data_IF_100193050652
#
_entry.id   IF_100193050652
#
_cell.length_a   1.000
_cell.length_b   1.000
_cell.length_c   1.000
_cell.angle_alpha   90.00
_cell.angle_beta   90.00
_cell.angle_gamma   90.00
#
_symmetry.space_group_name_H-M   'P 1'
#
loop_
_entity.id
_entity.type
_entity.pdbx_description
1 polymer ?
#
# COMPACT_ATOMS: atom_id res chain seq x y z
N UNK A 1 11.48 13.38 -4.97
CA UNK A 1 11.32 12.61 -3.79
C UNK A 1 10.14 12.51 -3.01
N UNK A 2 9.82 13.91 -2.52
CA UNK A 2 8.67 13.85 -2.16
C UNK A 2 7.07 13.29 -2.75
N UNK A 3 7.02 13.80 -3.98
CA UNK A 3 5.94 12.74 -4.86
C UNK A 3 5.88 11.15 -4.64
N UNK A 4 7.76 10.69 -4.57
CA UNK A 4 7.22 9.46 -4.77
C UNK A 4 6.72 8.81 -3.17
N UNK A 5 7.58 9.34 -2.22
CA UNK A 5 7.47 8.96 -0.83
C UNK A 5 6.15 9.52 -0.18
N UNK A 6 4.95 10.05 -0.40
CA UNK A 6 4.24 10.52 -0.29
C UNK A 6 2.75 9.90 -0.65
N UNK A 7 3.38 9.28 -2.31
CA UNK A 7 2.39 8.43 -2.82
C UNK A 7 2.22 6.78 -2.36
N UNK A 8 1.13 6.45 -2.72
CA UNK A 8 0.74 4.86 -2.17
C UNK A 8 0.87 3.95 -1.12
N UNK A 9 -0.17 3.52 -0.89
CA UNK A 9 -0.10 2.53 0.28
C UNK A 9 -0.03 1.16 0.57
N UNK A 10 0.84 0.76 1.64
CA UNK A 10 1.52 -0.39 1.73
C UNK A 10 0.00 -1.31 2.23
N UNK A 11 -0.64 -1.86 1.37
CA UNK A 11 -1.95 -2.61 1.66
C UNK A 11 -1.28 -4.31 1.67
N UNK A 12 -1.13 -5.18 0.58
CA UNK A 12 -0.74 -5.71 1.02
C UNK A 12 -0.03 -6.68 2.45
N UNK A 13 1.10 -6.20 2.52
CA UNK A 13 2.20 -6.11 3.85
C UNK A 13 1.86 -5.89 5.05
N UNK A 14 1.11 -4.40 4.57
CA UNK A 14 0.77 -4.15 6.59
C UNK A 14 -1.70 -3.65 6.52
N UNK A 15 -1.82 -3.20 5.38
CA UNK A 15 -3.60 -2.68 5.59
C UNK A 15 -4.21 -4.45 5.70
N UNK A 16 -3.74 -5.33 4.82
CA UNK A 16 -4.25 -6.75 4.50
C UNK A 16 -4.07 -7.12 5.68
N UNK A 17 -3.31 -7.42 6.32
CA UNK A 17 -3.28 -8.12 8.23
C UNK A 17 -4.28 -7.57 8.82
N UNK A 18 -4.84 -6.50 8.57
CA UNK A 18 -5.98 -5.92 9.94
C UNK A 18 -6.89 -5.97 9.15
N UNK A 19 -7.37 -6.28 7.83
CA UNK A 19 -8.96 -6.44 7.11
C UNK A 19 -8.65 -7.72 7.91
N UNK A 20 -8.01 -8.41 7.31
CA UNK A 20 -7.89 -9.76 7.75
C UNK A 20 -8.53 -10.23 9.42
N UNK A 21 -7.90 -9.69 10.39
CA UNK A 21 -8.06 -9.79 11.89
C UNK A 21 -9.69 -9.00 12.11
N UNK A 22 -9.97 -7.77 11.28
CA UNK A 22 -10.95 -7.27 12.07
C UNK A 22 -11.64 -6.58 10.82
N UNK A 23 -12.14 -7.27 9.79
CA UNK A 23 -12.86 -6.92 8.96
C UNK A 23 -13.70 -8.08 8.04
N UNK A 24 -13.01 -8.95 8.74
CA UNK A 24 -14.37 -10.59 7.92
C UNK A 24 -13.64 -10.69 6.34
N UNK A 25 -14.50 -11.32 5.98
CA UNK A 25 -13.84 -12.02 4.36
C UNK A 25 -14.45 -10.65 3.70
N UNK A 26 -15.42 -9.72 3.70
CA UNK A 26 -16.14 -8.84 2.74
C UNK A 26 -14.97 -7.45 2.67
N UNK A 27 -14.68 -7.22 4.17
CA UNK A 27 -13.50 -5.90 4.60
C UNK A 27 -12.11 -6.93 3.60
N UNK A 28 -11.84 -7.91 3.63
CA UNK A 28 -10.63 -8.28 2.96
C UNK A 28 -10.72 -8.33 1.27
N UNK A 29 -11.95 -8.94 0.76
CA UNK A 29 -12.11 -8.05 -0.39
C UNK A 29 -12.22 -6.82 -0.96
N UNK A 30 -12.83 -5.90 -0.33
CA UNK A 30 -12.64 -4.79 -0.43
C UNK A 30 -11.30 -4.18 -0.23
N UNK A 31 -10.94 -4.20 0.66
CA UNK A 31 -8.90 -4.37 0.58
C UNK A 31 -7.99 -4.64 -0.65
N UNK A 32 -8.92 -5.91 -1.26
CA UNK A 32 -7.74 -6.53 -2.12
C UNK A 32 -8.30 -5.90 -3.40
N UNK A 33 -9.30 -5.36 -4.03
CA UNK A 33 -9.68 -4.57 -4.61
C UNK A 33 -9.06 -2.99 -4.64
N UNK A 34 -9.22 -2.50 -3.48
CA UNK A 34 -8.22 -0.97 -3.58
C UNK A 34 -7.20 -1.33 -4.38
N UNK A 35 -6.47 -2.52 -3.44
CA UNK A 35 -4.59 -2.57 -3.88
C UNK A 35 -4.49 -2.81 -5.37
N UNK A 36 -5.49 -3.77 -6.02
CA UNK A 36 -5.69 -3.45 -7.59
C UNK A 36 -5.11 -2.17 -7.95
N UNK A 37 -5.77 -1.12 -8.12
CA UNK A 37 -5.80 -0.14 -8.30
C UNK A 37 -4.45 1.07 -7.60
N UNK A 38 -4.51 0.72 -6.21
CA UNK A 38 -2.83 0.81 -5.72
C UNK A 38 -1.84 0.83 -6.31
N UNK A 39 -2.08 -0.57 -6.46
CA UNK A 39 -0.63 -1.11 -7.37
C UNK A 39 -0.09 -0.42 -8.53
N UNK A 40 -1.22 -0.24 -9.60
CA UNK A 40 -1.30 0.06 -10.73
C UNK A 40 -0.57 1.67 -10.42
N UNK A 41 -0.90 2.43 -9.47
CA UNK A 41 -0.43 3.60 -9.07
C UNK A 41 1.50 3.77 -8.24
N UNK A 42 1.48 2.40 -7.72
CA UNK A 42 2.68 2.53 -6.87
C UNK A 42 3.54 2.58 -7.68
N UNK A 43 3.54 1.00 -8.70
CA UNK A 43 4.59 0.28 -9.41
C UNK A 43 4.74 1.10 -11.21
N UNK A 44 3.75 1.66 -11.24
CA UNK A 44 3.62 2.65 -12.50
C UNK A 44 3.47 3.85 -12.42
N UNK A 45 2.22 4.32 -11.86
CA UNK A 45 2.32 6.03 -11.68
C UNK A 45 3.36 6.86 -11.34
N UNK A 46 3.11 7.04 -9.90
CA UNK A 46 3.91 7.48 -9.03
C UNK A 46 5.61 7.60 -9.42
N UNK A 47 6.27 5.91 -9.56
CA UNK A 47 7.56 6.03 -10.67
C UNK A 47 7.35 6.94 -11.56
N UNK A 48 6.76 6.71 -12.55
CA UNK A 48 6.65 7.68 -13.89
C UNK A 48 7.44 8.82 -14.00
N UNK A 49 6.13 9.51 -12.92
CA UNK A 49 5.93 10.87 -13.03
C UNK A 49 7.30 11.53 -12.38
N UNK A 50 7.71 10.48 -11.22
CA UNK A 50 8.92 11.23 -10.67
C UNK A 50 10.10 10.85 -11.02
N UNK A 51 9.72 9.95 -12.23
CA UNK A 51 11.27 9.87 -13.56
C UNK A 51 11.32 10.70 -14.40
N UNK A 52 10.19 11.66 -14.65
CA UNK A 52 9.73 12.71 -15.91
C UNK A 52 10.18 13.74 -15.44
N UNK A 53 10.12 14.05 -13.59
CA UNK A 53 10.03 15.33 -13.27
C UNK A 53 11.85 15.48 -12.64
N UNK A 54 12.31 13.97 -12.63
CA UNK A 54 13.96 14.12 -12.80
C UNK A 54 14.80 14.30 -13.76
N UNK A 55 14.13 13.35 -14.88
CA UNK A 55 15.00 13.57 -16.03
C UNK A 55 14.81 14.79 -16.82
N UNK A 56 13.88 15.51 -16.54
CA UNK A 56 13.87 17.04 -17.47
C UNK A 56 13.69 17.01 -18.56
N UNK A 57 13.18 15.90 -18.96
CA UNK A 57 12.79 15.46 -21.06
C UNK A 57 11.44 15.06 -20.94
N UNK A 58 10.24 15.38 -20.16
CA UNK A 58 9.10 15.58 -20.58
C UNK A 58 8.79 14.27 -21.35
N UNK A 59 9.35 13.53 -21.69
CA UNK A 59 9.05 12.70 -22.18
C UNK A 59 8.73 11.04 -21.25
N UNK A 60 7.25 10.36 -21.40
CA UNK A 60 7.30 9.81 -20.19
C UNK A 60 7.63 8.15 -20.99
N UNK A 61 7.93 7.25 -20.57
CA UNK A 61 8.38 6.34 -20.32
C UNK A 61 7.75 5.14 -19.74
N UNK A 62 6.60 4.79 -20.64
CA UNK A 62 5.82 3.59 -20.98
C UNK A 62 6.45 2.34 -20.61
N UNK A 63 7.48 1.94 -21.11
CA UNK A 63 8.47 0.36 -20.58
C UNK A 63 9.14 0.08 -19.47
N UNK A 64 9.42 0.75 -18.75
CA UNK A 64 9.51 0.56 -17.75
C UNK A 64 8.46 0.23 -16.84
N UNK A 65 7.42 1.13 -16.65
CA UNK A 65 5.99 1.08 -16.08
C UNK A 65 5.12 -0.25 -16.05
N UNK A 66 5.47 -0.53 -17.30
CA UNK A 66 4.81 -2.31 -18.30
C UNK A 66 5.48 -3.43 -17.70
N UNK A 67 7.24 -2.62 -17.66
CA UNK A 67 8.17 -4.00 -17.27
C UNK A 67 7.82 -4.29 -15.76
N UNK A 68 7.09 -3.14 -15.17
CA UNK A 68 7.36 -3.16 -13.40
C UNK A 68 5.80 -3.79 -12.80
N UNK A 69 5.05 -3.23 -13.77
CA UNK A 69 3.21 -4.10 -13.76
C UNK A 69 3.25 -5.84 -13.81
N UNK A 70 4.18 -6.26 -14.93
CA UNK A 70 3.79 -7.27 -15.38
C UNK A 70 4.84 -8.65 -14.35
N UNK A 71 5.69 -7.88 -14.03
CA UNK A 71 6.67 -8.66 -12.58
C UNK A 71 6.14 -8.09 -11.66
N UNK A 72 5.48 -7.41 -11.60
CA UNK A 72 4.26 -7.33 -9.82
C UNK A 72 3.74 -9.12 -9.91
N UNK A 73 4.17 -9.71 -8.70
CA UNK A 73 3.42 -10.86 -8.65
C UNK A 73 2.04 -10.59 -8.04
N UNK A 74 1.30 -10.47 -7.23
CA UNK A 74 0.34 -9.69 -6.77
C UNK A 74 -1.05 -8.77 -7.75
N UNK A 75 -0.29 -8.66 -8.48
CA UNK A 75 -1.21 -7.96 -9.87
C UNK A 75 -1.55 -8.98 -10.89
N UNK A 76 -0.38 -9.48 -10.92
CA UNK A 76 -0.58 -10.67 -11.90
C UNK A 76 -1.78 -11.71 -11.40
N UNK A 77 -1.56 -12.07 -10.23
CA UNK A 77 -2.76 -12.70 -9.53
C UNK A 77 -4.03 -11.99 -9.54
N UNK A 78 -3.59 -11.19 -9.08
CA UNK A 78 -5.33 -10.58 -9.13
C UNK A 78 -5.82 -10.32 -11.06
N UNK A 79 -5.27 -10.15 -11.82
CA UNK A 79 -5.53 -10.07 -13.37
C UNK A 79 -6.27 -11.49 -13.67
N UNK A 80 -5.33 -12.70 -13.13
CA UNK A 80 -5.82 -13.89 -13.63
C UNK A 80 -6.70 -14.40 -12.84
N UNK A 81 -7.12 -13.96 -11.33
CA UNK A 81 -8.15 -14.37 -10.97
C UNK A 81 -9.41 -13.98 -11.38
N UNK A 82 -9.37 -12.36 -11.73
CA UNK A 82 -10.44 -11.68 -12.65
C UNK A 82 -10.83 -12.42 -14.21
N UNK A 83 -9.99 -12.84 -14.50
CA UNK A 83 -10.24 -13.47 -16.17
C UNK A 83 -10.45 -15.11 -15.43
N UNK A 84 -10.12 -15.86 -14.55
CA UNK A 84 -10.80 -16.85 -14.16
C UNK A 84 -12.57 -16.71 -13.75
N UNK A 85 -12.72 -15.85 -12.58
CA UNK A 85 -13.76 -15.38 -12.40
C UNK A 85 -14.72 -15.07 -13.25
N UNK A 86 -14.06 -14.20 -14.55
CA UNK A 86 -15.01 -13.79 -15.79
C UNK A 86 -15.22 -15.08 -16.99
N UNK A 87 -14.67 -16.34 -16.70
CA UNK A 87 -14.89 -17.38 -17.44
C UNK A 87 -15.65 -18.21 -16.39
N UNK A 88 -16.33 -17.93 -15.18
CA UNK A 88 -16.69 -18.75 -14.88
C UNK A 88 -15.57 -20.15 -14.30
N UNK A 89 -14.85 -20.07 -14.12
CA UNK A 89 -13.66 -21.01 -13.64
C UNK A 89 -13.09 -21.08 -12.39
N UNK A 90 -13.22 -22.35 -11.67
CA UNK A 90 -12.93 -22.55 -10.31
C UNK A 90 -11.64 -22.90 -10.44
N UNK A 91 -10.38 -22.45 -9.24
CA UNK A 91 -9.03 -23.07 -8.84
C UNK A 91 -9.29 -24.60 -8.49
N UNK A 92 -9.04 -25.71 -8.83
CA UNK A 92 -9.12 -26.50 -7.80
C UNK A 92 -8.81 -27.02 -6.48
N UNK A 93 -10.04 -27.95 -5.59
CA UNK A 93 -9.56 -27.45 -4.20
C UNK A 93 -8.63 -27.72 -3.36
N UNK A 94 -7.49 -28.86 -4.09
CA UNK A 94 -6.33 -28.53 -3.37
C UNK A 94 -5.37 -27.36 -3.24
N UNK A 95 -5.54 -26.58 -4.51
CA UNK A 95 -4.99 -25.23 -4.80
C UNK A 95 -5.46 -24.57 -3.52
N UNK A 96 -6.61 -24.61 -3.89
CA UNK A 96 -7.35 -23.43 -2.47
C UNK A 96 -6.84 -23.02 -1.52
N UNK A 97 -6.88 -24.67 -0.92
CA UNK A 97 -6.93 -25.06 0.50
C UNK A 97 -5.30 -24.81 0.61
N UNK A 98 -4.18 -25.30 -0.14
CA UNK A 98 -2.98 -24.28 0.02
C UNK A 98 -2.52 -23.29 0.13
N UNK A 99 -3.29 -22.61 -0.87
CA UNK A 99 -3.30 -21.29 -0.73
C UNK A 99 -3.72 -20.50 0.31
N UNK A 100 -5.03 -21.17 0.60
CA UNK A 100 -5.38 -20.82 2.60
C UNK A 100 -4.17 -21.25 3.51
N UNK A 101 -3.60 -22.09 3.39
CA UNK A 101 -2.77 -22.31 4.46
C UNK A 101 -1.47 -21.08 4.51
N UNK A 102 -1.30 -21.15 3.67
CA UNK A 102 -0.14 -19.82 3.08
C UNK A 102 -0.64 -18.54 3.05
N UNK A 103 -1.99 -18.08 2.61
CA UNK A 103 -2.80 -16.79 3.00
C UNK A 103 -3.19 -16.44 4.64
N UNK A 104 -3.20 -17.39 5.17
CA UNK A 104 -3.42 -17.33 6.08
C UNK A 104 -2.21 -17.05 7.26
N UNK A 105 -0.90 -17.24 6.97
CA UNK A 105 0.36 -16.75 7.60
C UNK A 105 1.27 -15.59 6.71
N UNK A 106 -0.13 -14.96 6.01
CA UNK A 106 0.92 -13.65 5.75
C UNK A 106 0.62 -12.53 6.22
N UNK A 107 -0.51 -12.97 7.72
CA UNK A 107 -0.71 -11.79 8.80
C UNK A 107 0.86 -11.72 9.65
N UNK A 108 1.13 -12.64 10.11
CA UNK A 108 2.35 -12.68 11.09
C UNK A 108 3.89 -12.61 10.11
N UNK A 109 3.95 -13.10 8.69
CA UNK A 109 4.98 -12.95 8.12
C UNK A 109 5.01 -11.39 7.22
N UNK A 110 4.64 -10.74 7.05
CA UNK A 110 4.10 -9.41 6.98
C UNK A 110 4.59 -8.61 7.97
N UNK A 111 4.13 -8.57 9.61
CA UNK A 111 4.32 -8.00 10.70
C UNK A 111 5.66 -7.93 10.99
N UNK A 112 6.06 -9.78 10.96
CA UNK A 112 7.36 -10.38 11.15
C UNK A 112 8.96 -8.84 9.75
N UNK A 113 8.25 -9.12 8.46
CA UNK A 113 8.90 -8.62 8.24
C UNK A 113 9.21 -7.40 8.15
N UNK A 114 7.73 -6.08 8.27
CA UNK A 114 7.82 -4.72 8.63
C UNK A 114 8.67 -4.69 9.72
N UNK A 115 8.65 -5.59 10.84
CA UNK A 115 9.76 -5.33 12.29
C UNK A 115 11.29 -5.58 11.62
N UNK A 116 11.32 -6.52 11.42
CA UNK A 116 12.72 -7.03 10.58
C UNK A 116 13.69 -5.66 9.80
N UNK A 117 12.50 -5.69 8.57
CA UNK A 117 12.63 -4.31 7.72
C UNK A 117 12.59 -2.95 8.66
N UNK A 118 12.38 -2.46 9.91
CA UNK A 118 12.10 -1.23 10.49
C UNK A 118 13.60 -0.75 10.74
N UNK A 119 14.22 0.06 10.33
CA UNK A 119 15.49 1.22 10.27
C UNK A 119 14.89 2.58 10.14
N UNK A 120 15.61 3.00 11.51
CA UNK A 120 15.49 4.60 12.20
C UNK A 120 17.01 5.00 12.20
N UNK A 121 17.65 4.85 10.82
CA UNK A 121 18.67 5.43 10.58
C UNK A 121 18.45 7.11 9.39
N UNK A 122 17.48 7.99 10.54
CA UNK A 122 17.65 8.86 9.93
C UNK A 122 18.53 10.20 10.49
N UNK A 123 18.85 11.41 9.36
CA UNK A 123 20.09 12.05 9.77
C UNK A 123 18.76 13.00 10.67
N UNK A 124 19.21 13.54 12.02
CA UNK A 124 18.65 14.65 12.71
C UNK A 124 18.04 16.07 11.95
N UNK A 125 18.97 16.03 11.00
CA UNK A 125 18.78 17.46 9.90
C UNK A 125 17.39 16.96 9.23
N UNK A 126 16.92 16.05 8.93
CA UNK A 126 15.90 15.42 8.14
C UNK A 126 14.57 15.37 8.64
N UNK A 127 14.49 15.37 10.27
CA UNK A 127 13.48 15.58 10.60
C UNK A 127 12.45 16.44 10.06
N UNK A 128 12.57 17.49 9.46
CA UNK A 128 11.73 18.40 9.06
C UNK A 128 10.97 17.83 7.92
N UNK A 129 11.47 17.34 7.13
CA UNK A 129 11.43 16.79 5.50
C UNK A 129 10.50 15.41 5.62
N UNK A 130 10.97 14.49 6.86
CA UNK A 130 10.03 13.68 6.94
C UNK A 130 8.82 13.98 8.21
N UNK A 131 8.30 15.41 8.67
CA UNK A 131 7.38 15.83 9.21
C UNK A 131 6.22 16.51 8.55
N UNK A 132 7.14 17.18 7.29
CA UNK A 132 6.02 17.77 6.52
C UNK A 132 5.89 16.91 5.41
N UNK A 133 6.57 15.32 4.50
CA UNK A 133 5.91 14.83 3.28
C UNK A 133 4.78 13.58 4.42
N UNK A 134 4.93 13.13 5.68
CA UNK A 134 4.46 12.58 6.10
C UNK A 134 2.84 13.33 6.58
N UNK A 135 3.27 14.39 7.64
CA UNK A 135 1.70 15.24 7.68
C UNK A 135 0.23 15.75 6.36
N UNK A 136 1.48 15.88 5.21
CA UNK A 136 0.65 16.23 4.26
C UNK A 136 -0.15 14.89 3.83
N UNK A 137 0.53 13.63 3.98
CA UNK A 137 -0.05 12.77 3.99
C UNK A 137 -1.08 12.16 4.83
N UNK A 138 -0.94 11.97 6.14
CA UNK A 138 -1.98 12.17 7.09
C UNK A 138 -3.02 12.73 7.32
N UNK A 139 -2.96 14.02 6.53
CA UNK A 139 -4.24 15.08 6.52
C UNK A 139 -4.64 14.48 5.95
N UNK A 140 -4.59 14.56 4.35
CA UNK A 140 -5.20 13.91 3.18
C UNK A 140 -5.75 12.64 3.34
N UNK A 141 -5.13 11.64 3.99
CA UNK A 141 -5.17 10.12 3.98
C UNK A 141 -6.41 10.42 5.45
N UNK A 142 -6.82 11.02 6.31
CA UNK A 142 -7.61 11.22 7.44
C UNK A 142 -8.77 11.56 6.72
N UNK A 143 -8.69 12.60 6.11
CA UNK A 143 -9.80 13.50 5.04
C UNK A 143 -10.18 12.51 4.37
N UNK A 144 -9.59 11.60 3.58
CA UNK A 144 -10.44 11.27 2.44
C UNK A 144 -10.77 9.56 3.40
N UNK A 145 -10.10 9.28 4.46
CA UNK A 145 -10.96 8.27 5.75
C UNK A 145 -12.21 8.63 6.27
N UNK A 146 -12.36 10.13 6.94
CA UNK A 146 -13.68 10.23 7.52
C UNK A 146 -14.44 10.51 5.98
N UNK A 147 -13.80 11.20 4.97
CA UNK A 147 -15.40 11.38 3.63
C UNK A 147 -15.55 10.26 3.48
N UNK A 148 -14.99 8.85 3.29
CA UNK A 148 -14.95 7.83 2.88
C UNK A 148 -15.98 6.85 3.65
N UNK A 149 -16.11 7.08 5.00
CA UNK A 149 -16.63 6.61 6.37
C UNK A 149 -18.13 7.55 6.34
N UNK A 150 -17.77 8.77 6.21
CA UNK A 150 -19.59 9.15 6.00
C UNK A 150 -20.18 10.11 4.78
N UNK A 151 -19.21 9.79 4.06
CA UNK A 151 -20.29 10.30 2.71
C UNK A 151 -20.84 9.32 1.95
N UNK A 152 -20.08 8.03 1.72
CA UNK A 152 -19.95 7.16 0.58
C UNK A 152 -20.95 6.26 0.65
N UNK A 153 -22.01 6.16 0.04
CA UNK A 153 -23.04 5.40 0.21
C UNK A 153 -22.72 3.82 -0.15
N UNK A 154 -21.62 3.30 0.73
CA UNK A 154 -21.34 1.97 0.34
C UNK A 154 -22.04 1.01 1.59
N UNK A 155 -21.87 -0.26 1.92
CA UNK A 155 -21.64 -1.03 3.06
C UNK A 155 -20.95 -0.88 4.04
N UNK A 156 -21.55 -1.15 5.66
CA UNK A 156 -20.14 -0.50 6.22
C UNK A 156 -19.00 -1.43 6.42
N UNK A 157 -18.85 -2.43 6.08
CA UNK A 157 -17.51 -3.45 5.57
C UNK A 157 -16.28 -2.35 4.32
N UNK A 158 -17.06 -1.88 3.19
CA UNK A 158 -16.15 -1.67 2.66
C UNK A 158 -15.87 -0.09 2.82
N UNK A 159 -16.94 0.70 3.77
CA UNK A 159 -16.28 2.16 4.00
C UNK A 159 -15.36 1.99 5.36
N UNK A 160 -15.38 0.76 6.25
CA UNK A 160 -14.38 0.74 7.30
C UNK A 160 -13.12 0.00 6.28
N UNK A 161 -12.93 -1.28 5.42
CA UNK A 161 -12.15 -0.91 4.39
C UNK A 161 -11.51 0.31 3.63
N UNK A 162 -11.56 1.14 3.53
CA UNK A 162 -10.87 2.24 3.14
C UNK A 162 -10.73 2.97 3.94
N UNK A 163 -11.12 3.23 5.45
CA UNK A 163 -10.55 3.71 6.07
C UNK A 163 -9.39 2.86 6.64
N UNK A 164 -8.91 2.09 6.75
CA UNK A 164 -7.60 1.08 7.11
C UNK A 164 -6.68 1.48 5.85
N UNK A 165 -7.35 1.64 4.57
CA UNK A 165 -6.37 1.55 3.74
C UNK A 165 -5.92 3.10 3.26
N UNK A 166 -6.56 4.20 3.66
CA UNK A 166 -6.38 5.87 3.61
C UNK A 166 -5.65 5.80 4.31
N UNK A 167 -5.30 4.94 5.74
CA UNK A 167 -4.30 5.23 7.41
C UNK A 167 -3.27 4.15 7.02
N UNK A 168 -3.04 3.58 6.03
CA UNK A 168 -1.82 2.94 5.58
C UNK A 168 -0.83 3.18 5.46
N UNK A 169 0.57 3.11 5.68
CA UNK A 169 1.68 3.59 5.46
C UNK A 169 2.23 3.76 4.21
N UNK A 170 2.78 4.26 4.04
CA UNK A 170 3.81 4.78 1.95
C UNK A 170 4.00 3.19 2.11
N UNK A 171 4.42 3.12 0.79
CA UNK A 171 4.29 1.58 0.23
C UNK A 171 5.91 1.07 0.13
N UNK A 172 5.81 -0.25 0.57
CA UNK A 172 7.59 -0.62 1.01
C UNK A 172 7.98 -0.43 -0.26
N UNK A 173 7.84 -0.24 -1.77
CA UNK A 173 8.25 0.03 -2.61
C UNK A 173 9.01 1.45 -2.68
N UNK A 174 8.96 1.90 -1.85
CA UNK A 174 9.08 3.72 -2.36
C UNK A 174 10.74 3.75 -2.23
N UNK A 175 11.24 3.40 -0.88
CA UNK A 175 12.47 3.21 -0.78
C UNK A 175 13.92 2.98 -1.80
N UNK A 176 12.90 1.22 -2.42
CA UNK A 176 14.57 0.76 -3.41
C UNK A 176 13.60 1.75 -4.79
N UNK A 177 12.48 1.76 -4.77
CA UNK A 177 12.31 3.34 -6.27
C UNK A 177 13.37 4.39 -6.03
N UNK A 178 13.28 5.03 -4.76
CA UNK A 178 14.09 6.38 -4.68
C UNK A 178 15.33 5.90 -4.88
N UNK A 179 16.12 4.79 -4.62
CA UNK A 179 17.63 4.02 -5.06
C UNK A 179 17.83 4.27 -6.19
N UNK A 180 16.78 3.72 -7.08
CA UNK A 180 16.97 3.51 -8.30
C UNK A 180 16.78 4.81 -9.27
N UNK A 181 16.24 5.97 -8.36
CA UNK A 181 16.10 6.83 -8.91
C UNK A 181 17.50 7.79 -8.25
N UNK A 182 18.56 6.90 -7.95
CA UNK A 182 19.26 8.14 -7.26
C UNK A 182 19.45 9.10 -6.46
N UNK A 183 17.91 8.79 -5.40
CA UNK A 183 17.75 10.13 -4.10
C UNK A 183 18.02 9.22 -3.17
N UNK A 184 18.03 9.91 -2.24
CA UNK A 184 18.32 9.56 -0.51
C UNK A 184 17.44 8.31 -0.29
N UNK A 185 18.13 7.08 -0.51
CA UNK A 185 17.44 6.33 0.26
C UNK A 185 17.36 6.02 1.50
N UNK A 186 18.29 6.64 2.58
CA UNK A 186 18.45 6.54 3.62
C UNK A 186 16.87 7.28 4.63
N UNK A 187 17.02 8.92 3.56
CA UNK A 187 15.83 9.58 4.46
C UNK A 187 13.93 8.71 3.99
N UNK A 188 14.02 8.29 2.27
CA UNK A 188 12.92 7.58 2.08
C UNK A 188 12.53 6.31 3.12
N UNK A 189 14.05 5.54 3.64
CA UNK A 189 13.75 4.22 4.93
C UNK A 189 12.87 4.73 5.68
N UNK A 190 13.69 6.23 6.31
CA UNK A 190 13.17 6.59 7.27
C UNK A 190 11.90 7.09 7.59
N UNK A 191 11.14 7.76 6.47
CA UNK A 191 10.07 8.00 5.93
C UNK A 191 9.23 6.56 6.11
N UNK A 192 9.22 5.72 5.67
CA UNK A 192 8.17 4.35 5.48
C UNK A 192 8.53 3.77 6.97
N UNK A 193 9.53 3.86 7.98
CA UNK A 193 9.48 3.30 9.13
C UNK A 193 8.52 4.54 9.94
N UNK A 194 9.09 5.83 10.14
CA UNK A 194 7.96 6.46 11.17
C UNK A 194 6.86 5.97 10.55
N UNK A 195 6.47 6.64 8.98
CA UNK A 195 4.59 5.78 8.43
C UNK A 195 3.97 4.79 8.96
N UNK A 196 5.35 3.70 9.25
CA UNK A 196 4.52 2.39 10.19
C UNK A 196 3.49 2.67 11.27
N UNK A 197 4.51 3.65 12.24
CA UNK A 197 4.17 3.65 13.68
C UNK A 197 3.31 4.46 14.20
N UNK A 198 3.30 5.80 12.84
CA UNK A 198 1.84 6.45 12.73
C UNK A 198 0.55 5.76 12.05
N UNK A 199 0.26 4.67 11.33
CA UNK A 199 -0.45 3.57 10.80
C UNK A 199 -0.80 3.19 11.71
N UNK A 200 -0.24 2.28 12.52
CA UNK A 200 -0.32 1.20 13.79
C UNK A 200 -1.23 2.33 14.40
N UNK A 201 -0.93 3.48 14.97
CA UNK A 201 -1.82 4.36 15.68
C UNK A 201 -3.36 4.69 15.18
N UNK A 202 -2.94 5.25 14.17
CA UNK A 202 -4.12 5.50 13.29
C UNK A 202 -5.28 4.74 13.01
N UNK A 203 -4.67 3.68 12.98
CA UNK A 203 -5.40 2.14 11.79
C UNK A 203 -6.09 1.92 13.19
N UNK A 204 -5.29 1.83 14.53
CA UNK A 204 -5.70 0.74 15.78
C UNK A 204 -6.63 1.53 16.32
N UNK A 205 -6.51 2.94 16.81
CA UNK A 205 -7.23 4.13 16.97
C UNK A 205 -8.50 3.98 15.72
N UNK A 206 -8.72 4.16 15.14
CA UNK A 206 -9.83 4.06 13.85
C UNK A 206 -10.43 2.83 13.86
N UNK A 207 -10.07 1.61 14.02
CA UNK A 207 -10.70 0.41 14.22
C UNK A 207 -11.49 0.16 15.71
N UNK A 208 -10.64 0.47 16.86
CA UNK A 208 -11.20 0.85 18.08
C UNK A 208 -13.03 2.00 18.39
N UNK A 209 -12.90 2.88 17.36
CA UNK A 209 -14.27 3.83 17.00
C UNK A 209 -14.85 3.47 16.42
N UNK A 210 -14.51 2.13 15.29
CA UNK A 210 -15.29 1.72 13.97
C UNK A 210 -16.05 0.30 14.65
N UNK A 211 -15.56 -0.39 14.97
CA UNK A 211 -16.14 -1.59 15.99
C UNK A 211 -16.49 -1.72 17.37
#
# INVERSE_FOLDING_TARGET
>A
FAMLNASGCNIGNFAMPFAQGFLGPVGVIAVSLFDCGNSMICLGGAYSIASIVKSGDGKFRIKPILNNLVHSIPLMTYIFMTILGLLHLSLPAPVVEFAGIVGNANAFMAMLMIGVGFHLNGDPSQIGDIIKILGVRYIIGIALALAAYFILPLPLEYRQALVIVFLAPVASANPPFTAQMGSDFGLASAINSVSIIASIVLITTALVIML
#
